data_IF_415738889442
#
_entry.id   IF_415738889442
#
_cell.length_a   1.000
_cell.length_b   1.000
_cell.length_c   1.000
_cell.angle_alpha   90.00
_cell.angle_beta   90.00
_cell.angle_gamma   90.00
#
_symmetry.space_group_name_H-M   'P 1'
#
loop_
_entity.id
_entity.type
_entity.pdbx_description
1 polymer ?
#
# COMPACT_ATOMS: atom_id res chain seq x y z
N UNK A 1 48.39 -43.19 5.25
CA UNK A 1 46.96 -42.85 5.29
C UNK A 1 47.31 -41.09 5.20
N UNK A 2 47.13 -40.46 4.15
CA UNK A 2 47.68 -38.79 3.95
C UNK A 2 46.82 -37.84 5.29
N UNK A 3 47.23 -37.83 5.87
CA UNK A 3 47.01 -36.64 7.22
C UNK A 3 46.42 -35.35 6.23
N UNK A 4 45.25 -35.26 5.68
CA UNK A 4 45.11 -33.54 5.13
C UNK A 4 44.88 -32.52 6.22
N UNK A 5 46.36 -32.51 6.27
CA UNK A 5 46.82 -31.23 7.43
C UNK A 5 46.14 -30.23 7.10
N UNK A 6 45.84 -29.71 8.69
CA UNK A 6 45.12 -28.12 7.72
C UNK A 6 46.16 -27.13 7.52
N UNK A 7 47.70 -27.59 7.58
CA UNK A 7 48.00 -26.38 6.79
C UNK A 7 48.04 -26.30 5.52
N UNK A 8 48.22 -27.56 4.57
CA UNK A 8 47.28 -26.68 3.27
C UNK A 8 45.87 -26.31 3.23
N UNK A 9 44.85 -26.54 3.62
CA UNK A 9 43.76 -25.57 4.38
C UNK A 9 43.92 -23.90 4.37
N UNK A 10 45.07 -24.23 5.08
CA UNK A 10 45.82 -22.87 5.77
C UNK A 10 46.23 -21.97 4.67
N UNK A 11 47.17 -22.42 3.76
CA UNK A 11 47.73 -22.10 2.73
C UNK A 11 46.94 -21.45 1.70
N UNK A 12 45.85 -22.67 1.38
CA UNK A 12 44.80 -22.28 0.26
C UNK A 12 44.23 -20.60 0.71
N UNK A 13 43.91 -20.35 1.91
CA UNK A 13 43.15 -20.00 2.32
C UNK A 13 44.00 -18.37 2.53
N UNK A 14 44.49 -17.95 3.05
CA UNK A 14 45.73 -17.16 3.19
C UNK A 14 45.89 -16.56 1.58
N UNK A 15 46.10 -17.58 0.46
CA UNK A 15 46.13 -17.87 -0.96
C UNK A 15 45.12 -17.00 -1.65
N UNK A 16 43.51 -17.17 -0.94
CA UNK A 16 42.19 -16.70 -1.42
C UNK A 16 42.17 -15.35 -0.95
N UNK A 17 42.73 -15.05 0.43
CA UNK A 17 42.86 -13.83 0.83
C UNK A 17 43.55 -12.58 0.18
N UNK A 18 44.41 -13.01 -0.30
CA UNK A 18 45.02 -12.00 -2.15
C UNK A 18 44.43 -12.16 -2.51
N UNK A 19 43.49 -12.47 -3.33
CA UNK A 19 42.64 -12.78 -4.55
C UNK A 19 41.49 -12.52 -4.34
N UNK A 20 41.01 -10.83 -3.61
CA UNK A 20 39.52 -10.69 -3.97
C UNK A 20 39.68 -9.61 -4.86
N UNK A 21 38.40 -9.69 -5.82
CA UNK A 21 38.37 -9.06 -7.35
C UNK A 21 37.80 -7.47 -6.51
N UNK A 22 37.27 -7.29 -5.34
CA UNK A 22 36.60 -6.23 -5.30
C UNK A 22 37.13 -5.51 -4.08
N UNK A 23 37.25 -4.32 -4.02
CA UNK A 23 37.51 -3.86 -2.05
C UNK A 23 36.74 -3.62 -1.43
N UNK A 24 36.93 -3.62 -0.11
CA UNK A 24 36.21 -4.16 0.53
C UNK A 24 34.49 -3.39 0.88
N UNK A 25 34.81 -2.21 0.36
CA UNK A 25 33.49 -1.44 0.39
C UNK A 25 32.26 -1.73 -0.60
N UNK A 26 33.17 -2.36 -1.67
CA UNK A 26 32.17 -2.76 -3.21
C UNK A 26 31.77 -4.17 -2.28
N UNK A 27 32.35 -4.52 -2.42
CA UNK A 27 32.04 -6.43 -1.64
C UNK A 27 30.39 -6.19 -0.56
N UNK A 28 30.85 -5.51 0.44
CA UNK A 28 29.41 -4.56 1.36
C UNK A 28 28.56 -4.38 0.54
N UNK A 29 28.60 -3.72 -0.47
CA UNK A 29 27.48 -3.07 -1.42
C UNK A 29 27.10 -4.48 -1.68
N UNK A 30 27.68 -5.23 -2.65
CA UNK A 30 27.04 -6.52 -3.31
C UNK A 30 26.49 -7.16 -1.72
N UNK A 31 27.13 -7.64 -1.19
CA UNK A 31 26.40 -8.12 -0.21
C UNK A 31 24.99 -7.57 0.52
N UNK A 32 24.60 -6.23 0.78
CA UNK A 32 23.42 -5.35 0.44
C UNK A 32 22.70 -5.28 -0.17
N UNK A 33 23.08 -5.65 -1.76
CA UNK A 33 22.31 -6.21 -3.06
C UNK A 33 21.40 -7.09 -2.88
N UNK A 34 22.56 -8.50 -2.52
CA UNK A 34 22.20 -9.93 -2.63
C UNK A 34 20.94 -9.88 -0.70
N UNK A 35 21.51 -8.90 -0.07
CA UNK A 35 20.12 -9.08 0.90
C UNK A 35 18.70 -8.23 0.47
N UNK A 36 19.04 -7.33 -0.22
CA UNK A 36 17.64 -6.94 -0.94
C UNK A 36 16.37 -7.86 -2.13
N UNK A 37 17.73 -8.73 -2.56
CA UNK A 37 17.40 -9.59 -3.80
C UNK A 37 16.52 -10.46 -2.57
N UNK A 38 17.40 -11.15 -1.47
CA UNK A 38 16.66 -12.19 -0.83
C UNK A 38 15.24 -11.23 0.48
N UNK A 39 15.22 -10.05 -0.09
CA UNK A 39 13.93 -9.63 1.17
C UNK A 39 12.89 -9.49 -0.74
N UNK A 40 13.43 -9.22 -1.65
CA UNK A 40 12.43 -9.22 -2.88
C UNK A 40 11.59 -10.40 -3.49
N UNK A 41 12.67 -11.19 -3.20
CA UNK A 41 12.16 -13.02 -3.38
C UNK A 41 11.65 -13.30 -1.81
N UNK A 42 11.59 -12.88 -1.23
CA UNK A 42 11.09 -12.84 0.08
C UNK A 42 9.42 -12.35 0.27
N UNK A 43 9.09 -11.45 -0.54
CA UNK A 43 7.65 -10.24 -0.67
C UNK A 43 7.41 -11.64 -1.86
N UNK A 44 8.26 -11.88 -2.75
CA UNK A 44 7.65 -12.72 -4.02
C UNK A 44 6.94 -13.84 -3.71
N UNK A 45 7.51 -14.73 -2.78
CA UNK A 45 7.11 -16.10 -1.92
C UNK A 45 5.72 -15.88 -1.65
N UNK A 46 5.08 -14.68 -1.58
CA UNK A 46 4.27 -14.88 -0.38
C UNK A 46 2.68 -15.02 -1.46
N UNK A 47 1.56 -15.57 -0.65
CA UNK A 47 0.56 -16.49 -1.46
C UNK A 47 -0.27 -14.99 -2.21
N UNK A 48 -0.94 -15.05 -3.16
CA UNK A 48 -1.45 -13.98 -3.99
C UNK A 48 -2.76 -13.50 -3.25
N UNK A 49 -2.98 -14.13 -2.00
CA UNK A 49 -4.27 -13.44 -1.45
C UNK A 49 -4.52 -13.98 0.07
N UNK A 50 -5.54 -13.60 0.94
CA UNK A 50 -5.61 -14.28 2.36
C UNK A 50 -6.62 -14.21 2.58
N UNK A 51 -7.43 -15.27 3.43
CA UNK A 51 -8.65 -15.16 3.54
C UNK A 51 -8.73 -14.37 4.71
N UNK A 52 -9.95 -13.48 4.98
CA UNK A 52 -9.71 -12.83 5.80
C UNK A 52 -11.55 -12.64 7.38
N UNK A 53 -11.65 -12.11 7.80
CA UNK A 53 -12.63 -12.24 9.11
C UNK A 53 -12.96 -11.09 8.96
N UNK A 54 -14.37 -10.76 9.05
CA UNK A 54 -14.98 -9.34 8.97
C UNK A 54 -15.08 -8.55 10.34
N UNK A 55 -15.06 -9.39 11.37
CA UNK A 55 -15.01 -9.25 12.81
C UNK A 55 -13.39 -8.95 13.32
N UNK A 56 -12.32 -10.01 12.42
CA UNK A 56 -11.11 -9.75 13.13
C UNK A 56 -10.06 -8.62 12.55
N UNK A 57 -9.23 -7.57 13.55
CA UNK A 57 -8.57 -6.74 12.80
C UNK A 57 -7.98 -7.20 11.98
N UNK A 58 -7.36 -6.21 10.64
CA UNK A 58 -6.78 -6.67 9.43
C UNK A 58 -5.29 -7.26 9.84
N UNK A 59 -4.76 -7.00 10.98
CA UNK A 59 -3.06 -7.06 11.33
C UNK A 59 -3.08 -9.22 11.49
N UNK A 60 -4.41 -9.60 12.41
CA UNK A 60 -4.31 -11.48 12.68
C UNK A 60 -4.21 -11.63 10.78
N UNK A 61 -3.09 -12.21 11.38
CA UNK A 61 -2.66 -13.62 9.78
C UNK A 61 -1.19 -13.13 9.23
N UNK A 62 -1.07 -11.09 9.58
CA UNK A 62 0.43 -10.96 9.18
C UNK A 62 1.37 -11.38 9.52
N UNK A 63 2.01 -11.99 7.65
CA UNK A 63 3.19 -12.60 8.11
C UNK A 63 4.26 -11.51 8.40
N UNK A 64 5.39 -11.00 9.67
CA UNK A 64 5.49 -10.04 9.81
C UNK A 64 7.08 -10.55 8.93
N UNK A 65 7.95 -9.47 8.13
CA UNK A 65 8.71 -9.45 7.88
C UNK A 65 10.07 -9.19 9.10
N UNK A 66 10.63 -9.99 9.37
CA UNK A 66 11.47 -9.65 10.63
C UNK A 66 11.89 -8.46 10.71
N UNK A 67 11.86 -7.64 10.07
CA UNK A 67 12.20 -6.22 10.64
C UNK A 67 10.83 -5.25 11.35
N UNK A 68 9.74 -5.77 10.89
CA UNK A 68 8.53 -5.06 12.55
C UNK A 68 8.46 -5.45 13.55
N UNK A 69 9.64 -5.96 14.27
CA UNK A 69 9.75 -6.14 15.76
C UNK A 69 11.08 -6.49 16.40
N UNK A 70 11.54 -4.74 16.35
CA UNK A 70 12.09 -4.00 17.39
C UNK A 70 11.51 -3.30 18.12
N UNK A 71 10.50 -3.78 19.06
CA UNK A 71 9.19 -2.94 20.35
C UNK A 71 10.34 -1.96 20.74
N UNK A 72 9.83 -1.05 20.87
CA UNK A 72 10.52 0.04 21.51
C UNK A 72 11.89 1.21 21.16
N UNK A 73 12.29 1.06 20.17
CA UNK A 73 13.49 1.89 19.62
C UNK A 73 13.21 3.07 19.15
N UNK A 74 12.61 2.86 17.52
CA UNK A 74 12.41 4.28 16.30
C UNK A 74 10.87 3.67 16.33
N UNK A 75 10.57 5.58 16.15
CA UNK A 75 9.02 5.17 15.17
C UNK A 75 9.16 5.23 13.70
N UNK A 76 8.65 4.21 13.28
CA UNK A 76 8.23 4.06 12.04
C UNK A 76 7.39 4.97 10.92
N UNK A 77 8.06 5.38 10.17
CA UNK A 77 6.70 6.22 9.21
C UNK A 77 5.61 5.80 8.95
N UNK A 78 5.29 4.30 9.56
CA UNK A 78 4.09 3.36 9.26
C UNK A 78 3.41 3.28 10.25
N UNK A 79 3.69 3.69 11.37
CA UNK A 79 3.21 3.46 12.09
C UNK A 79 1.78 3.74 12.83
N UNK A 80 1.82 5.17 12.02
CA UNK A 80 -0.15 5.57 11.92
C UNK A 80 -1.04 4.44 11.07
N UNK A 81 -0.73 3.87 9.97
CA UNK A 81 -1.00 2.32 9.51
C UNK A 81 -1.15 1.66 10.34
N UNK A 82 -0.33 1.45 11.09
CA UNK A 82 -0.05 -0.18 11.30
C UNK A 82 -1.32 -0.39 13.11
N UNK A 83 -1.32 1.06 13.70
CA UNK A 83 -2.02 1.41 14.75
C UNK A 83 -3.43 1.10 13.60
N UNK A 84 -3.80 2.01 12.83
CA UNK A 84 -5.46 1.63 12.35
C UNK A 84 -5.65 -0.05 11.73
N UNK A 85 -4.36 -1.01 11.39
CA UNK A 85 -4.31 -2.07 10.79
C UNK A 85 -4.70 -3.18 12.39
N UNK A 86 -4.55 -2.22 13.62
CA UNK A 86 -4.64 -2.76 14.48
C UNK A 86 -5.44 -2.88 15.36
N UNK A 87 -6.58 -1.73 15.04
CA UNK A 87 -7.85 -1.26 15.46
C UNK A 87 -9.04 -2.55 14.58
N UNK A 88 -10.04 -2.92 15.02
CA UNK A 88 -11.30 -3.58 15.05
C UNK A 88 -11.76 -3.06 13.56
N UNK A 89 -12.01 -3.85 12.98
CA UNK A 89 -13.02 -3.52 11.44
C UNK A 89 -14.03 -2.71 12.38
N UNK A 90 -14.31 -1.46 11.50
CA UNK A 90 -15.65 -0.88 11.06
C UNK A 90 -16.66 -1.73 10.52
N UNK A 91 -16.56 -2.11 9.56
CA UNK A 91 -17.91 -3.10 8.90
C UNK A 91 -17.39 -5.13 9.77
N UNK A 92 -18.71 -4.76 10.77
CA UNK A 92 -18.14 -6.07 11.14
C UNK A 92 -18.79 -7.59 10.47
N UNK A 93 -20.15 -6.89 9.64
CA UNK A 93 -20.45 -8.26 9.05
C UNK A 93 -20.75 -7.59 7.57
N UNK A 94 -21.00 -8.63 6.66
CA UNK A 94 -22.02 -8.48 5.32
C UNK A 94 -23.36 -7.79 5.06
N UNK A 95 -24.08 -7.94 5.85
CA UNK A 95 -24.90 -7.10 6.13
C UNK A 95 -24.82 -5.83 6.09
N UNK A 96 -23.90 -5.29 7.33
CA UNK A 96 -23.73 -3.91 8.05
C UNK A 96 -22.83 -3.59 6.28
N UNK A 97 -21.61 -4.37 5.71
CA UNK A 97 -21.25 -3.86 4.59
C UNK A 97 -22.08 -3.51 3.64
N UNK A 98 -23.26 -4.34 3.52
CA UNK A 98 -24.39 -3.81 2.31
C UNK A 98 -25.20 -2.52 2.32
N UNK A 99 -25.48 -2.36 3.63
CA UNK A 99 -26.53 -1.31 4.16
C UNK A 99 -25.45 -0.02 4.07
N UNK A 100 -23.84 -0.12 4.50
CA UNK A 100 -23.19 1.43 3.95
C UNK A 100 -22.89 1.59 2.28
N UNK A 101 -22.88 0.24 1.51
CA UNK A 101 -22.84 0.58 0.20
C UNK A 101 -24.25 0.88 -0.58
N UNK A 102 -25.41 0.51 0.13
CA UNK A 102 -26.38 0.74 -0.29
C UNK A 102 -26.76 2.80 -0.33
N UNK A 103 -26.00 3.32 0.83
CA UNK A 103 -26.09 4.16 0.98
C UNK A 103 -24.73 5.02 0.00
N UNK A 104 -24.14 4.31 -0.49
CA UNK A 104 -23.20 5.14 -1.02
C UNK A 104 -23.43 5.49 -2.63
N UNK A 105 -23.17 6.76 -2.71
CA UNK A 105 -24.18 7.72 -3.88
C UNK A 105 -22.93 8.48 -5.06
N UNK A 106 -23.18 7.72 -6.27
CA UNK A 106 -21.73 8.04 -7.31
C UNK A 106 -22.57 9.71 -8.56
N UNK A 107 -21.97 10.67 -8.32
CA UNK A 107 -22.86 12.34 -8.72
C UNK A 107 -21.72 11.79 -10.11
N UNK A 108 -21.28 10.89 -10.81
CA UNK A 108 -20.25 10.89 -11.85
C UNK A 108 -20.60 9.65 -12.92
N UNK A 109 -21.53 8.75 -12.21
CA UNK A 109 -21.97 7.53 -13.21
C UNK A 109 -23.05 8.12 -14.26
N UNK A 110 -22.45 7.10 -15.47
CA UNK A 110 -23.37 7.61 -17.01
C UNK A 110 -24.53 6.70 -16.35
N UNK A 111 -26.10 7.39 -16.12
CA UNK A 111 -26.86 6.92 -16.68
C UNK A 111 -28.04 7.70 -15.26
N UNK A 112 -29.02 7.66 -15.25
CA UNK A 112 -30.05 8.10 -14.97
C UNK A 112 -29.81 7.93 -13.32
N UNK A 113 -30.44 9.02 -12.00
CA UNK A 113 -30.13 8.37 -10.34
C UNK A 113 -31.42 8.16 -10.16
N UNK A 114 -31.84 7.47 -9.31
CA UNK A 114 -32.86 7.57 -8.75
C UNK A 114 -32.98 9.07 -8.21
N UNK A 115 -34.59 9.49 -8.10
CA UNK A 115 -34.83 11.10 -7.88
C UNK A 115 -34.62 10.56 -5.93
N UNK A 116 -33.60 11.68 -5.52
CA UNK A 116 -33.65 11.94 -3.91
C UNK A 116 -34.57 12.75 -3.87
N UNK A 117 -35.70 12.70 -2.94
CA UNK A 117 -36.50 13.54 -2.48
C UNK A 117 -35.65 14.35 -1.48
N UNK A 118 -36.10 15.48 -1.78
CA UNK A 118 -35.60 16.56 -0.35
C UNK A 118 -36.23 16.69 1.26
N UNK A 119 -36.22 16.87 1.75
CA UNK A 119 -36.87 17.34 3.21
C UNK A 119 -37.92 18.05 3.36
N UNK A 120 -38.06 19.12 1.79
CA UNK A 120 -39.23 19.56 1.50
C UNK A 120 -40.30 18.90 0.51
N UNK A 121 -40.26 17.78 0.29
CA UNK A 121 -40.84 16.96 -0.61
C UNK A 121 -41.11 17.08 -1.96
N UNK A 122 -39.80 18.25 -2.86
CA UNK A 122 -39.35 18.59 -3.77
C UNK A 122 -38.34 17.22 -4.07
N UNK A 123 -38.59 16.80 -5.52
CA UNK A 123 -36.93 16.44 -6.19
C UNK A 123 -36.15 17.24 -5.89
N UNK A 124 -34.60 16.76 -5.32
CA UNK A 124 -33.46 17.13 -5.14
C UNK A 124 -32.70 17.42 -6.46
N UNK A 125 -32.69 18.35 -7.28
CA UNK A 125 -32.60 18.98 -8.90
C UNK A 125 -30.69 18.99 -8.35
N UNK A 126 -30.11 17.93 -9.03
CA UNK A 126 -28.66 17.63 -9.32
C UNK A 126 -27.94 18.91 -9.91
N UNK A 127 -27.16 18.86 -9.45
CA UNK A 127 -25.93 19.98 -9.78
C UNK A 127 -25.60 20.04 -11.31
N UNK A 128 -26.02 19.02 -12.03
CA UNK A 128 -26.05 18.92 -13.28
C UNK A 128 -27.24 19.12 -14.55
N UNK A 129 -28.09 18.75 -13.24
CA UNK A 129 -29.39 19.41 -13.80
C UNK A 129 -29.88 20.83 -14.56
N UNK A 130 -29.22 21.47 -13.07
CA UNK A 130 -29.01 23.41 -12.73
C UNK A 130 -28.53 23.71 -13.19
N UNK A 131 -27.12 23.44 -13.77
CA UNK A 131 -26.07 24.16 -14.43
C UNK A 131 -25.49 23.51 -15.76
N UNK A 132 -26.40 22.68 -15.71
CA UNK A 132 -25.69 21.26 -17.22
C UNK A 132 -24.32 21.07 -16.97
N UNK A 133 -23.99 19.77 -18.23
CA UNK A 133 -22.53 19.54 -17.97
C UNK A 133 -21.64 20.33 -17.63
N UNK A 134 -21.41 20.63 -18.84
CA UNK A 134 -20.42 21.83 -19.49
C UNK A 134 -19.88 22.64 -18.81
N UNK A 135 -20.91 23.19 -17.57
CA UNK A 135 -20.65 24.08 -16.84
C UNK A 135 -19.87 23.59 -15.28
N UNK A 136 -19.22 24.19 -15.06
CA UNK A 136 -18.41 24.03 -13.50
C UNK A 136 -18.75 24.74 -12.17
N UNK A 137 -18.22 25.01 -11.24
CA UNK A 137 -18.24 25.80 -10.31
C UNK A 137 -16.79 26.86 -10.60
N UNK A 138 -16.90 28.24 -10.45
CA UNK A 138 -15.62 28.63 -10.58
C UNK A 138 -14.55 28.46 -8.80
N UNK A 139 -14.14 27.07 -8.79
CA UNK A 139 -13.50 26.96 -7.66
C UNK A 139 -12.29 27.90 -7.54
N UNK A 140 -12.17 28.46 -6.52
CA UNK A 140 -10.73 29.29 -6.32
C UNK A 140 -9.37 28.58 -6.42
N UNK A 141 -8.89 29.38 -7.56
CA UNK A 141 -7.43 28.73 -8.13
C UNK A 141 -6.41 29.30 -7.24
N UNK A 142 -5.60 28.62 -6.34
CA UNK A 142 -4.79 29.16 -5.55
C UNK A 142 -3.66 27.91 -5.51
N UNK A 143 -2.19 28.44 -5.09
CA UNK A 143 -1.37 26.94 -4.23
C UNK A 143 -2.25 25.83 -3.65
N UNK A 144 -3.09 26.18 -2.55
CA UNK A 144 -3.47 25.63 -2.01
C UNK A 144 -4.34 24.44 -2.80
N UNK A 145 -5.24 25.42 -3.36
CA UNK A 145 -6.94 24.62 -4.45
C UNK A 145 -5.99 24.57 -5.53
N UNK A 146 -6.14 23.31 -6.14
CA UNK A 146 -5.59 23.50 -7.45
C UNK A 146 -6.89 22.32 -7.94
N UNK A 147 -8.00 23.15 -8.49
CA UNK A 147 -9.31 22.44 -9.26
C UNK A 147 -8.76 21.47 -10.36
N UNK A 148 -9.24 20.59 -11.17
CA UNK A 148 -9.91 20.12 -12.30
C UNK A 148 -9.55 21.58 -13.02
N UNK A 149 -8.62 21.59 -14.15
CA UNK A 149 -8.87 22.36 -15.50
C UNK A 149 -9.08 21.55 -16.63
N UNK A 150 -9.68 22.14 -17.67
CA UNK A 150 -10.38 21.92 -18.94
C UNK A 150 -11.63 20.60 -18.80
N UNK A 151 -12.35 20.64 -18.04
CA UNK A 151 -13.57 19.64 -18.15
C UNK A 151 -13.86 18.29 -19.61
N UNK A 152 -13.67 19.55 -20.55
CA UNK A 152 -13.79 18.52 -22.36
C UNK A 152 -12.75 17.91 -22.26
N UNK A 153 -11.36 17.90 -21.67
CA UNK A 153 -10.27 16.86 -22.04
C UNK A 153 -10.84 15.51 -21.41
N UNK A 154 -11.50 15.83 -19.96
CA UNK A 154 -11.67 14.03 -19.43
C UNK A 154 -12.73 13.11 -20.11
N UNK A 155 -13.47 13.59 -21.09
CA UNK A 155 -14.60 13.26 -22.18
C UNK A 155 -14.30 12.40 -23.06
N UNK A 156 -13.30 11.17 -23.51
CA UNK A 156 -12.80 10.24 -23.89
C UNK A 156 -12.75 9.35 -22.99
#
# INVERSE_FOLDING_TARGET
>A
MLRRTATTLRYRTAWRELLHPLPVRARRAEWMKRDTVEQNEALLRRPYYTLKSYVLPPVVGKQTTTETRRPGVYSSSSDSVQDVLCQPRRATSPERLQELREQLQFPGTVGPMPEIMSATGRPAESYTEAYGARLRPRYPESWETVPPHQPSRGIL
#
